data_IF_361962212910
#
_entry.id   IF_361962212910
#
_cell.length_a   1.000
_cell.length_b   1.000
_cell.length_c   1.000
_cell.angle_alpha   90.00
_cell.angle_beta   90.00
_cell.angle_gamma   90.00
#
_symmetry.space_group_name_H-M   'P 1'
#
loop_
_entity.id
_entity.type
_entity.pdbx_description
1 polymer ?
#
# COMPACT_ATOMS: atom_id res chain seq x y z
N UNK A 1 -9.87 -4.65 -14.78
CA UNK A 1 -8.76 -4.58 -14.31
C UNK A 1 -8.92 -3.93 -12.89
N UNK A 2 -8.03 -4.91 -12.02
CA UNK A 2 -9.14 -4.17 -10.16
C UNK A 2 -7.24 -4.44 -9.81
N UNK A 3 -7.19 -3.10 -9.21
CA UNK A 3 -6.13 -2.40 -8.60
C UNK A 3 -5.45 -2.77 -7.43
N UNK A 4 -6.82 -3.78 -6.74
CA UNK A 4 -6.91 -5.01 -5.34
C UNK A 4 -6.54 -6.28 -5.71
N UNK A 5 -6.21 -7.01 -5.22
CA UNK A 5 -6.46 -8.71 -5.22
C UNK A 5 -6.11 -9.15 -3.85
N UNK A 6 -7.55 -9.74 -3.30
CA UNK A 6 -7.93 -10.23 -2.32
C UNK A 6 -8.17 -11.84 -2.43
N UNK A 7 -7.38 -12.75 -1.25
CA UNK A 7 -8.26 -13.95 -1.41
C UNK A 7 -9.15 -13.89 -0.37
N UNK A 8 -10.67 -14.81 -0.70
CA UNK A 8 -11.66 -14.63 0.42
C UNK A 8 -11.32 -15.58 2.08
N UNK A 9 -10.23 -16.15 2.11
CA UNK A 9 -10.01 -17.40 2.66
C UNK A 9 -8.96 -15.90 4.04
N UNK A 10 -9.28 -16.03 5.16
CA UNK A 10 -8.72 -14.89 6.10
C UNK A 10 -7.48 -15.40 6.24
N UNK A 11 -6.21 -14.40 6.60
CA UNK A 11 -5.20 -14.88 6.66
C UNK A 11 -3.94 -14.93 5.23
N UNK A 12 -4.54 -15.26 4.33
CA UNK A 12 -4.05 -15.54 2.89
C UNK A 12 -3.40 -13.78 2.95
N UNK A 13 -2.83 -13.87 1.53
CA UNK A 13 -1.92 -13.02 1.39
C UNK A 13 -2.43 -12.43 0.43
N UNK A 14 -2.23 -10.82 0.28
CA UNK A 14 -3.30 -10.29 -1.15
C UNK A 14 -2.10 -9.37 -1.86
N UNK A 15 -2.46 -9.26 -2.87
CA UNK A 15 -1.45 -8.22 -3.35
C UNK A 15 -2.09 -6.84 -3.98
N UNK A 16 -1.55 -5.71 -4.30
CA UNK A 16 -2.07 -4.44 -4.79
C UNK A 16 -0.74 -4.43 -6.60
N UNK A 17 -2.02 -3.99 -7.95
CA UNK A 17 -1.04 -3.59 -8.63
C UNK A 17 -1.09 -2.71 -8.53
N UNK A 18 0.61 -1.99 -9.23
CA UNK A 18 0.64 -0.39 -9.24
C UNK A 18 0.94 -0.06 -10.47
N UNK A 19 -0.02 0.68 -11.14
CA UNK A 19 -0.04 1.07 -12.83
C UNK A 19 -0.30 2.35 -13.28
N UNK A 20 -0.72 3.44 -12.10
CA UNK A 20 -1.28 4.87 -12.50
C UNK A 20 -0.60 5.48 -10.90
N UNK A 21 -0.49 6.82 -11.07
CA UNK A 21 -0.24 7.77 -9.76
C UNK A 21 -1.32 9.06 -10.41
N UNK A 22 -1.34 9.56 -8.93
CA UNK A 22 -2.38 10.26 -8.93
C UNK A 22 -1.76 11.64 -7.88
N UNK A 23 -1.56 13.04 -8.49
CA UNK A 23 -1.23 14.13 -7.87
C UNK A 23 -1.99 15.51 -7.86
N UNK A 24 -2.13 15.78 -6.74
CA UNK A 24 -2.95 17.45 -6.97
C UNK A 24 -2.19 18.23 -6.93
N UNK A 25 -1.62 19.38 -7.66
CA UNK A 25 -1.38 20.32 -8.08
C UNK A 25 -2.33 21.64 -8.54
N UNK A 26 -2.36 22.66 -8.10
CA UNK A 26 -2.89 23.96 -8.33
C UNK A 26 -4.33 23.70 -8.13
N UNK A 27 -4.69 23.16 -7.05
CA UNK A 27 -6.30 22.41 -7.17
C UNK A 27 -6.83 21.08 -8.19
N UNK A 28 -5.91 21.58 -8.94
CA UNK A 28 -6.19 20.30 -10.05
C UNK A 28 -5.72 18.59 -9.83
N UNK A 29 -6.40 17.64 -10.32
CA UNK A 29 -5.54 16.18 -10.21
C UNK A 29 -5.36 15.75 -11.58
N UNK A 30 -3.79 15.50 -11.05
CA UNK A 30 -3.12 15.27 -12.62
C UNK A 30 -2.94 13.88 -12.15
N UNK A 31 -3.22 12.99 -13.14
CA UNK A 31 -2.79 11.62 -13.43
C UNK A 31 -1.42 11.00 -14.36
N UNK A 32 -0.88 10.02 -13.78
CA UNK A 32 0.54 9.73 -14.56
C UNK A 32 0.65 8.88 -14.60
N UNK A 33 1.39 8.36 -15.64
CA UNK A 33 2.23 6.67 -15.34
C UNK A 33 3.13 7.02 -14.29
N UNK A 34 3.86 5.84 -13.64
CA UNK A 34 5.02 5.73 -13.03
C UNK A 34 5.95 5.95 -14.04
N UNK A 35 7.17 6.43 -13.49
CA UNK A 35 8.28 6.88 -14.46
C UNK A 35 9.10 6.47 -15.20
N UNK A 36 8.81 5.53 -15.79
CA UNK A 36 9.52 4.25 -16.23
C UNK A 36 8.77 3.13 -16.64
N UNK A 37 8.99 2.47 -17.71
CA UNK A 37 8.47 1.05 -18.02
C UNK A 37 8.57 -0.01 -17.40
N UNK A 38 10.04 0.31 -16.51
CA UNK A 38 10.18 -0.77 -15.43
C UNK A 38 9.46 -0.12 -14.09
N UNK A 39 8.90 0.96 -13.66
CA UNK A 39 8.13 0.83 -12.77
C UNK A 39 6.88 1.32 -12.93
N UNK A 40 6.01 0.72 -14.32
CA UNK A 40 4.80 0.61 -14.59
C UNK A 40 4.48 -0.57 -14.75
N UNK A 41 3.48 -0.97 -13.87
CA UNK A 41 3.05 -2.70 -13.95
C UNK A 41 3.59 -3.19 -13.03
N UNK A 42 3.97 -2.60 -11.80
CA UNK A 42 4.57 -3.67 -10.24
C UNK A 42 3.35 -4.17 -9.46
N UNK A 43 3.58 -5.75 -9.39
CA UNK A 43 2.39 -5.80 -8.22
C UNK A 43 3.49 -6.12 -7.03
N UNK A 44 3.01 -5.45 -5.71
CA UNK A 44 3.10 -5.16 -4.40
C UNK A 44 2.57 -6.72 -3.70
N UNK A 45 2.94 -7.30 -2.60
CA UNK A 45 2.35 -8.56 -1.67
C UNK A 45 1.92 -7.51 -0.91
N UNK A 46 0.81 -8.15 -0.07
CA UNK A 46 0.29 -7.72 1.01
C UNK A 46 0.62 -8.43 2.23
N UNK A 47 0.58 -8.08 3.29
CA UNK A 47 1.14 -9.02 4.21
C UNK A 47 -0.46 -9.69 4.67
N UNK A 48 -0.71 -10.67 5.19
CA UNK A 48 -1.47 -11.69 5.32
C UNK A 48 -2.82 -11.16 6.32
N UNK A 49 -2.25 -9.82 7.67
CA UNK A 49 -3.01 -8.91 8.21
C UNK A 49 -3.72 -8.13 7.44
N UNK A 50 -2.71 -7.10 6.95
CA UNK A 50 -3.27 -6.23 6.00
C UNK A 50 -4.25 -6.80 4.89
N UNK A 51 -4.41 -7.63 4.16
CA UNK A 51 -5.18 -8.00 3.61
C UNK A 51 -6.21 -8.40 3.97
N UNK A 52 -6.19 -9.30 5.46
CA UNK A 52 -7.83 -9.32 6.37
C UNK A 52 -8.56 -7.63 6.67
N UNK A 53 -7.49 -6.77 7.31
CA UNK A 53 -7.94 -5.45 7.37
C UNK A 53 -8.90 -4.63 6.22
N UNK A 54 -8.14 -4.83 4.81
CA UNK A 54 -8.19 -4.20 3.48
C UNK A 54 -10.00 -5.34 3.51
N UNK A 55 -9.84 -6.52 3.74
CA UNK A 55 -11.31 -7.22 3.26
C UNK A 55 -12.38 -6.59 3.83
N UNK A 56 -12.06 -6.11 5.56
CA UNK A 56 -12.74 -5.57 6.40
C UNK A 56 -13.52 -4.14 6.09
N UNK A 57 -12.44 -3.40 5.59
CA UNK A 57 -12.78 -2.32 5.45
C UNK A 57 -13.57 -2.31 3.52
N UNK A 58 -13.37 -2.80 2.91
CA UNK A 58 -13.78 -3.33 1.83
C UNK A 58 -15.37 -3.64 1.85
N UNK A 59 -15.67 -4.54 2.73
CA UNK A 59 -17.15 -5.35 3.24
C UNK A 59 -17.95 -4.33 4.13
N UNK A 60 -17.28 -3.45 5.16
CA UNK A 60 -18.20 -2.33 6.14
C UNK A 60 -17.92 -0.87 5.97
N UNK A 61 -16.91 -0.80 5.51
CA UNK A 61 -16.73 0.80 5.41
C UNK A 61 -16.99 1.65 4.35
N UNK A 62 -16.63 0.51 2.86
CA UNK A 62 -16.17 1.11 1.51
C UNK A 62 -17.75 0.90 0.82
N UNK A 63 -18.57 1.68 0.70
CA UNK A 63 -19.53 1.69 0.15
C UNK A 63 -19.54 1.19 -1.28
N UNK A 64 -18.86 1.64 -2.03
CA UNK A 64 -19.18 1.22 -3.82
C UNK A 64 -18.25 0.34 -3.85
N UNK A 65 -18.03 -0.55 -3.20
CA UNK A 65 -16.92 -1.85 -3.08
C UNK A 65 -17.99 -3.08 -3.50
N UNK A 66 -17.33 -4.16 -4.57
CA UNK A 66 -18.14 -5.00 -4.85
C UNK A 66 -18.57 -6.07 -3.97
N UNK A 67 -17.41 -5.96 -2.70
CA UNK A 67 -18.50 -7.00 -1.11
C UNK A 67 -18.87 -5.94 -0.08
N UNK A 68 -19.99 -5.05 -0.83
CA UNK A 68 -20.09 -3.67 0.69
C UNK A 68 -21.58 -4.37 1.27
N UNK A 69 -21.85 -4.18 2.26
CA UNK A 69 -22.59 -4.74 2.85
C UNK A 69 -24.02 -3.49 3.34
N UNK A 70 -23.34 -2.25 2.67
CA UNK A 70 -24.36 -0.91 2.65
C UNK A 70 -25.28 -0.86 1.58
N UNK A 71 -25.17 -1.83 0.47
CA UNK A 71 -26.13 -2.17 -0.38
C UNK A 71 -26.18 -1.01 -1.87
N UNK A 72 -25.11 -0.48 -1.44
CA UNK A 72 -24.38 0.92 -2.65
C UNK A 72 -24.15 0.06 -3.94
N UNK A 73 -24.56 0.45 -5.44
CA UNK A 73 -24.35 0.00 -6.62
C UNK A 73 -22.26 -0.13 -7.18
N UNK A 74 -22.15 -1.42 -6.82
CA UNK A 74 -20.45 -1.33 -7.04
C UNK A 74 -20.21 -0.20 -8.22
N UNK A 75 -18.55 0.49 -7.87
CA UNK A 75 -18.26 1.51 -8.62
C UNK A 75 -17.14 0.83 -8.61
N UNK A 76 -16.30 0.86 -10.32
CA UNK A 76 -14.99 -0.03 -10.57
C UNK A 76 -14.21 1.22 -10.37
N UNK A 77 -14.58 2.59 -10.70
CA UNK A 77 -13.16 3.58 -10.63
C UNK A 77 -13.26 4.30 -9.38
N UNK A 78 -14.12 3.74 -8.24
CA UNK A 78 -13.80 4.77 -6.96
C UNK A 78 -12.61 4.50 -6.41
N UNK A 79 -11.95 5.87 -6.08
CA UNK A 79 -11.03 5.85 -4.99
C UNK A 79 -11.27 4.60 -3.93
N UNK A 80 -9.92 3.90 -3.76
CA UNK A 80 -9.97 2.93 -2.40
C UNK A 80 -9.62 3.55 -1.53
N UNK A 81 -9.09 4.90 -1.09
CA UNK A 81 -9.17 5.60 -0.20
C UNK A 81 -9.83 7.13 -0.95
N UNK A 82 -11.01 7.92 -0.51
CA UNK A 82 -11.84 8.89 -0.71
C UNK A 82 -10.80 10.06 -0.15
N UNK A 83 -11.09 11.05 -1.33
CA UNK A 83 -10.90 12.62 -0.62
C UNK A 83 -12.05 12.99 0.42
N UNK A 84 -11.84 14.18 0.73
CA UNK A 84 -12.96 14.83 1.96
C UNK A 84 -13.23 15.90 1.16
N UNK A 85 -14.80 16.19 0.99
CA UNK A 85 -15.73 17.05 0.68
C UNK A 85 -15.50 18.45 1.54
N UNK A 86 -15.78 17.45 2.76
CA UNK A 86 -16.25 18.47 3.77
C UNK A 86 -15.66 17.82 5.39
N UNK A 87 -15.75 18.28 6.57
CA UNK A 87 -15.54 17.66 7.63
C UNK A 87 -16.52 16.45 7.64
N UNK A 88 -17.77 16.35 7.77
CA UNK A 88 -18.86 14.90 7.72
C UNK A 88 -18.57 13.97 6.50
N UNK A 89 -18.12 14.80 5.27
CA UNK A 89 -18.85 13.39 3.90
C UNK A 89 -17.84 13.95 3.16
N UNK A 90 -17.38 12.18 2.84
CA UNK A 90 -16.07 12.02 1.83
C UNK A 90 -17.15 12.07 0.48
N UNK A 91 -15.83 12.34 -0.21
CA UNK A 91 -15.85 13.03 -1.71
C UNK A 91 -14.85 11.10 -2.21
N UNK A 92 -16.08 9.99 -2.66
CA UNK A 92 -15.97 9.18 -3.10
C UNK A 92 -15.81 9.47 -5.15
N UNK A 93 -15.28 10.49 -5.27
CA UNK A 93 -14.92 10.40 -6.96
C UNK A 93 -13.23 11.17 -7.13
N UNK A 94 -13.14 11.67 -5.84
CA UNK A 94 -11.48 11.87 -5.68
C UNK A 94 -10.72 11.47 -4.85
N UNK A 95 -9.38 10.87 -5.14
CA UNK A 95 -8.77 9.84 -4.09
C UNK A 95 -7.98 10.91 -2.77
N UNK A 96 -8.04 10.28 -1.55
CA UNK A 96 -7.23 11.27 -0.66
C UNK A 96 -6.19 11.92 -1.00
N UNK A 97 -6.13 13.46 -0.64
CA UNK A 97 -4.99 14.38 -1.18
C UNK A 97 -3.83 14.09 -0.33
N UNK A 98 -3.03 13.43 -0.69
CA UNK A 98 -1.46 12.81 -0.10
C UNK A 98 -0.79 14.25 1.33
N UNK A 99 -0.90 15.48 0.61
CA UNK A 99 -0.29 16.48 1.66
C UNK A 99 -1.48 16.81 2.70
N UNK A 100 -2.90 16.67 2.24
CA UNK A 100 -3.16 17.20 3.48
C UNK A 100 -3.68 15.69 4.45
N UNK A 101 -2.97 15.07 4.20
CA UNK A 101 -3.21 13.50 4.85
C UNK A 101 -2.08 13.66 5.71
N UNK A 102 -0.66 14.15 5.28
CA UNK A 102 0.29 13.88 6.21
C UNK A 102 0.32 15.44 6.89
N UNK A 103 -0.30 16.47 6.22
CA UNK A 103 -0.17 17.80 7.29
C UNK A 103 -1.00 17.59 8.42
N UNK A 104 -2.66 17.10 8.34
CA UNK A 104 -3.64 17.19 9.99
C UNK A 104 -3.30 15.47 10.38
N UNK A 105 -2.94 14.58 9.83
CA UNK A 105 -2.41 12.74 10.59
C UNK A 105 -1.71 12.73 10.81
N UNK A 106 -0.78 12.57 9.60
CA UNK A 106 0.85 11.40 9.80
C UNK A 106 1.44 12.38 10.47
N UNK A 107 2.10 13.52 10.47
CA UNK A 107 2.68 14.12 10.85
C UNK A 107 2.29 14.51 12.65
N UNK A 108 0.96 14.51 12.80
CA UNK A 108 0.50 14.84 14.12
C UNK A 108 0.79 13.85 15.13
N UNK A 109 0.18 12.27 14.57
CA UNK A 109 0.61 11.28 14.63
C UNK A 109 2.16 11.32 15.33
N UNK A 110 3.17 11.47 14.11
CA UNK A 110 4.55 11.25 14.47
C UNK A 110 5.05 12.42 15.98
N UNK A 111 4.55 13.21 15.84
CA UNK A 111 4.87 13.98 17.12
C UNK A 111 3.92 13.56 18.19
N UNK A 112 3.21 12.89 18.45
CA UNK A 112 2.71 12.08 19.75
C UNK A 112 3.63 10.89 20.10
N UNK A 113 3.70 10.41 18.86
CA UNK A 113 4.64 9.26 18.52
C UNK A 113 6.37 9.99 19.41
N UNK A 114 6.35 11.06 19.32
CA UNK A 114 7.68 11.71 19.65
C UNK A 114 8.53 11.08 18.77
N UNK A 115 8.40 11.64 17.29
CA UNK A 115 9.12 11.11 16.35
C UNK A 115 9.24 12.58 15.52
N UNK A 116 10.40 12.46 14.70
CA UNK A 116 10.49 14.16 14.04
C UNK A 116 9.78 14.49 12.85
N UNK A 117 10.10 14.84 11.79
CA UNK A 117 9.19 15.41 10.40
C UNK A 117 9.87 14.24 9.78
N UNK A 118 8.99 13.72 9.99
CA UNK A 118 8.49 12.04 8.88
C UNK A 118 8.06 12.55 7.93
N UNK A 119 8.14 12.07 6.75
CA UNK A 119 7.46 12.11 5.30
C UNK A 119 7.44 10.84 4.57
N UNK A 120 6.00 10.74 4.33
CA UNK A 120 5.50 9.33 3.23
C UNK A 120 7.12 8.93 2.17
N UNK A 121 7.31 9.47 1.97
CA UNK A 121 8.90 9.54 1.31
C UNK A 121 9.30 8.23 2.30
N UNK A 122 9.78 8.70 3.80
CA UNK A 122 10.63 7.71 4.42
C UNK A 122 10.16 7.06 4.61
N UNK A 123 8.65 6.35 4.86
CA UNK A 123 7.98 5.43 4.86
C UNK A 123 8.70 4.01 4.08
N UNK A 124 8.56 4.79 2.77
CA UNK A 124 9.27 4.16 1.19
C UNK A 124 10.51 3.29 1.64
N UNK A 125 11.73 4.55 1.78
CA UNK A 125 12.88 4.05 1.85
C UNK A 125 12.91 3.33 3.47
N UNK A 126 12.44 3.27 4.17
CA UNK A 126 12.38 2.04 5.07
C UNK A 126 11.84 0.75 4.72
N UNK A 127 11.14 0.31 4.11
CA UNK A 127 10.09 -0.71 3.27
C UNK A 127 11.07 -1.53 2.47
N UNK A 128 12.25 -0.45 1.52
CA UNK A 128 12.88 -1.13 0.88
C UNK A 128 14.43 -1.35 1.51
N UNK A 129 14.78 -0.45 2.66
CA UNK A 129 16.11 -1.12 3.67
C UNK A 129 15.58 -2.20 4.08
N UNK A 130 14.52 -2.45 4.44
CA UNK A 130 13.40 -3.16 5.30
C UNK A 130 13.75 -4.58 4.44
N UNK A 131 13.17 -4.54 3.22
CA UNK A 131 13.56 -5.70 2.24
C UNK A 131 14.90 -6.16 1.39
N UNK A 132 15.50 -5.23 1.24
CA UNK A 132 17.41 -5.37 1.18
C UNK A 132 17.94 -5.99 2.44
N UNK A 133 17.75 -6.12 3.72
CA UNK A 133 17.82 -6.72 4.97
C UNK A 133 17.97 -7.55 5.11
N UNK A 134 16.37 -8.36 4.39
CA UNK A 134 15.33 -9.66 5.07
C UNK A 134 16.17 -10.70 4.00
N UNK A 135 16.48 -10.00 2.65
CA UNK A 135 17.38 -10.88 1.18
C UNK A 135 18.97 -11.32 1.84
N UNK A 136 19.70 -9.83 2.09
CA UNK A 136 21.02 -9.97 2.94
C UNK A 136 20.72 -11.39 3.79
N UNK A 137 20.12 -11.22 5.06
CA UNK A 137 19.56 -12.33 6.04
C UNK A 137 19.60 -14.02 5.55
N UNK A 138 18.69 -13.76 4.11
CA UNK A 138 18.33 -15.13 3.53
C UNK A 138 19.85 -15.70 2.71
N UNK A 139 20.72 -14.87 1.85
CA UNK A 139 21.53 -14.70 1.32
C UNK A 139 23.08 -15.64 2.43
N UNK A 140 23.08 -14.74 3.30
CA UNK A 140 23.82 -15.12 4.94
C UNK A 140 23.40 -16.86 5.13
N UNK A 141 22.55 -16.88 5.26
CA UNK A 141 22.27 -18.54 5.68
C UNK A 141 22.28 -19.56 4.57
N UNK A 142 23.12 -19.09 3.27
CA UNK A 142 23.46 -19.70 2.03
C UNK A 142 24.82 -19.60 2.49
N UNK A 143 25.46 -19.13 3.03
CA UNK A 143 26.84 -19.30 2.70
C UNK A 143 28.21 -20.18 3.53
N UNK A 144 26.85 -21.08 4.37
CA UNK A 144 27.05 -21.74 5.55
C UNK A 144 27.51 -23.54 5.44
N UNK A 145 27.08 -24.04 4.47
CA UNK A 145 27.04 -25.30 4.18
C UNK A 145 27.85 -25.77 2.75
N UNK A 146 28.91 -25.70 2.65
CA UNK A 146 29.40 -26.55 1.65
C UNK A 146 31.00 -26.80 1.45
N UNK A 147 31.56 -26.79 2.68
CA UNK A 147 32.90 -27.08 2.46
C UNK A 147 33.44 -28.00 3.49
N UNK A 148 32.81 -29.23 3.29
CA UNK A 148 33.29 -30.18 4.01
C UNK A 148 32.74 -31.48 2.79
N UNK A 149 33.83 -32.38 2.19
CA UNK A 149 33.16 -33.77 1.84
C UNK A 149 34.53 -33.91 0.95
N UNK A 150 35.92 -33.52 -0.05
CA UNK A 150 36.44 -34.36 -0.33
C UNK A 150 38.21 -34.62 0.36
N UNK A 151 38.30 -35.27 1.30
CA UNK A 151 39.75 -35.63 1.45
C UNK A 151 39.38 -36.77 2.10
N UNK A 152 39.79 -38.29 1.37
CA UNK A 152 40.47 -39.21 2.23
C UNK A 152 39.88 -40.68 2.92
N UNK A 153 40.12 -41.44 2.26
CA UNK A 153 40.04 -42.53 2.45
C UNK A 153 40.43 -43.67 1.27
#
# INVERSE_FOLDING_TARGET
>A
MRDVTLSDIPGTVGSIRVVRTAKRKRRQWIYGTPKSDASTDRVVPLAPWLADELRDYLTNVHPFSPTSTQGMKYIPHAPLFPGRRNRYTFDWAKPVHAGSLHEHYFAQACRECGLGSVRFHDLRHTFATMNQMSDVASDASFSGKRERFLAGA
#
